data_IF_855556057804
#
_entry.id   IF_855556057804
#
_cell.length_a   1.000
_cell.length_b   1.000
_cell.length_c   1.000
_cell.angle_alpha   90.00
_cell.angle_beta   90.00
_cell.angle_gamma   90.00
#
_symmetry.space_group_name_H-M   'P 1'
#
loop_
_entity.id
_entity.type
_entity.pdbx_description
1 polymer ?
#
# COMPACT_ATOMS: atom_id res chain seq x y z
N UNK A 1 46.46 -11.90 23.57
CA UNK A 1 44.80 -11.86 23.33
C UNK A 1 44.13 -10.65 23.24
N UNK A 2 44.51 -9.68 24.05
CA UNK A 2 43.95 -8.25 23.42
C UNK A 2 43.74 -8.00 22.16
N UNK A 3 45.08 -7.80 21.72
CA UNK A 3 46.04 -7.58 20.17
C UNK A 3 44.67 -8.56 19.12
N UNK A 4 44.63 -9.83 19.44
CA UNK A 4 43.79 -10.31 18.73
C UNK A 4 42.38 -10.32 18.41
N UNK A 5 41.64 -9.93 19.58
CA UNK A 5 40.26 -9.56 19.60
C UNK A 5 40.32 -7.85 18.92
N UNK A 6 41.28 -6.73 19.49
CA UNK A 6 41.22 -5.78 18.58
C UNK A 6 41.01 -5.97 17.13
N UNK A 7 41.99 -6.82 16.73
CA UNK A 7 42.06 -6.93 14.89
C UNK A 7 40.74 -7.64 14.62
N UNK A 8 39.85 -8.45 15.40
CA UNK A 8 38.72 -9.22 14.57
C UNK A 8 37.89 -8.22 14.64
N UNK A 9 37.35 -7.60 15.71
CA UNK A 9 36.47 -6.51 15.88
C UNK A 9 36.54 -5.13 15.04
N UNK A 10 38.09 -4.96 14.42
CA UNK A 10 38.45 -3.94 13.91
C UNK A 10 37.59 -4.85 11.94
N UNK A 11 38.47 -6.09 11.79
CA UNK A 11 37.91 -6.82 10.48
C UNK A 11 36.63 -6.65 10.45
N UNK A 12 35.83 -6.60 11.60
CA UNK A 12 34.33 -7.14 11.24
C UNK A 12 33.51 -5.67 10.67
N UNK A 13 33.98 -4.61 11.37
CA UNK A 13 33.84 -3.09 11.58
C UNK A 13 34.27 -2.80 10.55
N UNK A 14 35.40 -2.91 9.27
CA UNK A 14 35.59 -2.68 8.43
C UNK A 14 34.99 -3.69 7.26
N UNK A 15 34.58 -5.34 7.53
CA UNK A 15 33.63 -5.40 6.45
C UNK A 15 32.18 -5.80 6.56
N UNK A 16 31.97 -4.50 7.62
CA UNK A 16 30.23 -4.25 7.54
C UNK A 16 30.32 -3.03 7.07
N UNK A 17 31.63 -2.18 6.63
CA UNK A 17 31.06 -0.74 5.79
C UNK A 17 31.20 -1.10 4.82
N UNK A 18 32.43 -1.99 4.12
CA UNK A 18 32.37 -2.26 2.66
C UNK A 18 31.22 -3.08 2.25
N UNK A 19 30.67 -4.00 2.68
CA UNK A 19 29.17 -4.43 2.84
C UNK A 19 28.27 -3.76 2.42
N UNK A 20 28.23 -2.45 3.27
CA UNK A 20 27.07 -1.42 2.98
C UNK A 20 27.53 -0.93 1.95
N UNK A 21 28.49 -0.37 1.31
CA UNK A 21 28.74 -0.18 0.29
C UNK A 21 28.69 -0.78 -0.75
N UNK A 22 29.06 -2.33 -0.73
CA UNK A 22 28.50 -2.93 -1.98
C UNK A 22 27.09 -2.57 -2.49
N UNK A 23 26.44 -3.16 -1.04
CA UNK A 23 24.55 -3.53 -0.84
C UNK A 23 24.24 -2.00 -2.06
N UNK A 24 24.91 -0.45 -1.07
CA UNK A 24 24.39 0.48 -1.71
C UNK A 24 24.69 0.65 -3.68
N UNK A 25 25.94 0.60 -3.51
CA UNK A 25 26.52 0.48 -5.32
C UNK A 25 25.40 -0.21 -6.13
N UNK A 26 25.16 -1.16 -5.57
CA UNK A 26 24.85 -2.54 -6.79
C UNK A 26 23.18 -2.37 -6.42
N UNK A 27 22.59 -1.77 -5.69
CA UNK A 27 20.78 -1.23 -5.46
C UNK A 27 20.68 -3.33 -4.92
N UNK A 28 21.61 -3.84 -4.13
CA UNK A 28 21.00 -5.13 -4.22
C UNK A 28 19.94 -5.66 -3.05
N UNK A 29 19.22 -4.58 -2.53
CA UNK A 29 17.32 -4.75 -2.06
C UNK A 29 17.24 -2.93 -2.92
N UNK A 30 16.11 -3.16 -2.81
CA UNK A 30 15.38 -1.86 -2.87
C UNK A 30 15.12 -0.68 -2.06
N UNK A 31 15.17 0.32 -2.30
CA UNK A 31 14.44 1.09 -1.81
C UNK A 31 13.44 1.48 -0.94
N UNK A 32 12.84 1.79 0.14
CA UNK A 32 11.41 1.66 0.51
C UNK A 32 11.82 2.97 1.22
N UNK A 33 10.35 3.66 0.72
CA UNK A 33 9.98 4.96 0.96
C UNK A 33 9.32 4.85 2.56
N UNK A 34 9.66 5.76 3.39
CA UNK A 34 9.54 6.34 4.73
C UNK A 34 7.86 6.44 4.78
N UNK A 35 7.02 6.19 5.46
CA UNK A 35 6.07 6.45 5.85
C UNK A 35 5.55 7.41 6.95
N UNK A 36 4.69 8.11 6.84
CA UNK A 36 4.30 9.04 8.13
C UNK A 36 2.58 8.64 7.99
N UNK A 37 1.95 9.01 9.25
CA UNK A 37 0.02 9.34 9.53
C UNK A 37 0.30 10.70 9.60
N UNK A 38 -0.39 10.97 8.71
CA UNK A 38 -0.39 12.53 8.55
C UNK A 38 -1.93 12.83 9.55
N UNK A 39 -2.08 14.16 9.62
CA UNK A 39 -3.44 15.33 10.90
C UNK A 39 -4.33 14.78 10.66
N UNK A 40 -4.93 13.66 9.69
CA UNK A 40 -6.12 13.37 9.51
C UNK A 40 -6.22 11.69 9.62
N UNK A 41 -5.17 11.15 9.74
CA UNK A 41 -5.11 9.67 10.26
C UNK A 41 -5.03 8.69 8.87
N UNK A 42 -4.42 9.20 7.95
CA UNK A 42 -4.10 8.58 6.57
C UNK A 42 -2.59 8.19 6.73
N UNK A 43 -2.35 7.09 6.31
CA UNK A 43 -1.15 6.88 6.30
C UNK A 43 -0.29 6.72 4.48
N UNK A 44 0.06 7.52 4.28
CA UNK A 44 1.17 7.95 3.36
C UNK A 44 2.53 8.21 3.77
N UNK A 45 3.32 8.43 1.95
CA UNK A 45 4.67 8.75 2.20
C UNK A 45 5.03 9.78 3.03
N UNK A 46 6.40 10.05 3.62
CA UNK A 46 6.76 11.42 3.36
C UNK A 46 7.15 11.83 1.72
N UNK A 47 6.96 13.26 1.53
CA UNK A 47 6.79 13.90 -0.11
C UNK A 47 8.32 14.17 0.01
N UNK A 48 8.41 13.50 -1.11
CA UNK A 48 9.99 14.55 -2.09
C UNK A 48 11.13 12.97 -2.05
N UNK A 49 10.47 12.09 -1.72
CA UNK A 49 11.37 10.77 -1.55
C UNK A 49 11.77 9.88 -2.62
N UNK A 50 12.84 9.54 -2.96
CA UNK A 50 13.29 9.05 -4.17
C UNK A 50 13.85 7.69 -3.94
N UNK A 51 13.94 6.86 -4.68
CA UNK A 51 14.69 5.58 -4.52
C UNK A 51 14.80 4.89 -5.56
N UNK A 52 15.38 3.63 -5.40
CA UNK A 52 16.19 2.61 -6.38
C UNK A 52 14.98 1.58 -6.53
N UNK A 53 14.57 0.81 -7.53
CA UNK A 53 14.14 -0.79 -7.25
C UNK A 53 15.05 -1.81 -6.93
N UNK A 54 14.74 -2.46 -6.94
CA UNK A 54 15.89 -4.08 -6.89
C UNK A 54 16.81 -3.88 -7.85
N UNK A 55 18.28 -3.93 -7.90
CA UNK A 55 18.99 -3.68 -9.12
C UNK A 55 19.18 -2.85 -9.83
N UNK A 56 18.41 -1.36 -9.14
CA UNK A 56 18.24 -0.31 -10.38
C UNK A 56 18.00 -0.53 -11.16
N UNK A 57 16.67 -1.54 -11.68
CA UNK A 57 16.32 -1.24 -12.64
C UNK A 57 15.73 -0.02 -13.33
N UNK A 58 14.80 0.72 -12.73
CA UNK A 58 14.13 2.06 -12.55
C UNK A 58 14.32 2.78 -10.87
N UNK A 59 14.05 3.82 -11.00
CA UNK A 59 13.66 4.91 -9.92
C UNK A 59 12.14 5.26 -9.70
N UNK A 60 11.85 4.68 -8.19
CA UNK A 60 10.09 5.72 -7.68
C UNK A 60 10.52 6.41 -6.96
N UNK A 61 9.61 7.69 -7.19
CA UNK A 61 9.29 9.22 -6.72
C UNK A 61 7.94 8.79 -5.68
N UNK A 62 8.21 9.88 -4.24
CA UNK A 62 6.73 10.39 -3.98
C UNK A 62 6.82 11.81 -4.02
N UNK A 63 5.71 12.08 -5.00
CA UNK A 63 5.21 13.97 -5.08
C UNK A 63 4.99 14.33 -3.56
N UNK A 64 4.73 15.69 -3.74
CA UNK A 64 4.68 16.79 -2.89
C UNK A 64 2.98 16.47 -1.65
N UNK A 65 2.02 15.59 -2.09
CA UNK A 65 1.23 15.08 -1.35
C UNK A 65 1.21 14.18 -0.69
N UNK A 66 2.41 13.52 -0.76
CA UNK A 66 3.00 12.28 -0.17
C UNK A 66 2.44 10.33 -0.89
N UNK A 67 1.86 10.97 -2.40
CA UNK A 67 1.31 9.93 -3.24
C UNK A 67 2.94 9.25 -3.55
N UNK A 68 3.12 7.97 -4.38
CA UNK A 68 3.48 7.15 -5.43
C UNK A 68 3.76 8.14 -6.40
N UNK A 69 4.31 7.88 -7.37
CA UNK A 69 4.70 8.73 -9.01
C UNK A 69 4.66 10.39 -8.94
N UNK A 70 4.51 11.07 -10.00
CA UNK A 70 4.59 12.33 -10.35
C UNK A 70 3.18 12.67 -10.04
N UNK A 71 2.58 14.18 -10.02
CA UNK A 71 1.20 15.14 -9.99
C UNK A 71 1.05 15.09 -11.33
N UNK A 72 0.11 15.45 -11.58
CA UNK A 72 -0.31 16.08 -12.85
C UNK A 72 -0.02 17.65 -13.38
N UNK A 73 0.57 18.30 -14.03
CA UNK A 73 1.01 19.48 -14.48
C UNK A 73 -0.80 20.38 -14.47
N UNK A 74 -1.65 19.92 -13.82
CA UNK A 74 -3.12 20.86 -13.85
C UNK A 74 -4.20 19.85 -12.80
N UNK A 75 -4.93 20.31 -11.94
CA UNK A 75 -5.94 19.61 -11.65
C UNK A 75 -6.91 20.07 -12.11
N UNK A 76 -7.32 20.93 -13.41
CA UNK A 76 -8.64 20.22 -14.10
C UNK A 76 -8.71 19.47 -14.21
N UNK A 77 -10.02 18.72 -14.69
CA UNK A 77 -10.59 17.80 -14.99
C UNK A 77 -10.00 16.60 -14.25
N UNK A 78 -9.61 16.58 -13.30
CA UNK A 78 -8.87 15.72 -12.43
C UNK A 78 -9.49 14.54 -12.45
N UNK A 79 -9.09 12.84 -12.76
CA UNK A 79 -9.57 11.64 -12.24
C UNK A 79 -8.46 11.26 -10.97
N UNK A 80 -8.76 10.95 -10.25
CA UNK A 80 -8.09 10.78 -9.03
C UNK A 80 -8.04 8.68 -9.36
N UNK A 81 -7.16 8.27 -8.77
CA UNK A 81 -7.08 7.00 -8.83
C UNK A 81 -6.17 6.10 -7.32
N UNK A 82 -7.52 5.37 -6.90
CA UNK A 82 -7.12 5.08 -5.52
C UNK A 82 -6.99 3.67 -5.14
N UNK A 83 -5.84 3.24 -4.56
CA UNK A 83 -6.03 1.52 -4.38
C UNK A 83 -4.90 1.08 -3.60
N UNK A 84 -4.09 -0.02 -3.27
CA UNK A 84 -3.20 -0.76 -3.43
C UNK A 84 -2.13 -0.73 -3.53
N UNK A 85 -1.12 -1.97 -3.32
CA UNK A 85 0.26 -2.21 -4.13
C UNK A 85 -0.10 -2.24 -5.55
N UNK A 86 -1.04 -2.34 -6.66
CA UNK A 86 -1.86 -2.48 -7.79
C UNK A 86 -1.40 -0.83 -8.59
N UNK A 87 -1.71 -0.23 -7.89
CA UNK A 87 -1.91 1.33 -8.35
C UNK A 87 -0.48 1.94 -7.60
N UNK A 88 -0.29 1.47 -6.24
CA UNK A 88 1.51 2.01 -5.92
C UNK A 88 2.64 1.50 -6.82
N UNK A 89 2.76 0.37 -7.35
CA UNK A 89 2.87 0.02 -8.49
C UNK A 89 4.94 0.27 -8.31
N UNK A 90 5.89 0.07 -7.19
CA UNK A 90 6.99 0.53 -7.39
C UNK A 90 7.70 -0.46 -8.22
N UNK A 91 6.94 -1.89 -8.15
CA UNK A 91 7.99 -3.03 -8.79
C UNK A 91 8.00 -2.69 -10.68
N UNK A 92 7.34 -1.26 -10.80
CA UNK A 92 7.60 -1.34 -12.30
C UNK A 92 8.06 0.58 -12.81
N UNK A 93 8.70 0.77 -13.88
CA UNK A 93 8.99 2.17 -14.12
C UNK A 93 7.73 3.01 -14.50
N UNK A 94 8.24 4.26 -14.14
CA UNK A 94 6.95 5.35 -14.00
C UNK A 94 5.81 5.32 -15.00
N UNK A 95 6.88 5.33 -16.30
CA UNK A 95 6.01 4.96 -17.53
C UNK A 95 4.84 3.99 -17.59
N UNK A 96 4.99 3.14 -16.53
CA UNK A 96 3.74 1.62 -16.52
C UNK A 96 2.85 1.93 -15.39
N UNK A 97 2.62 3.05 -14.87
CA UNK A 97 1.50 3.59 -14.33
C UNK A 97 0.07 4.07 -14.62
N UNK A 98 -1.29 3.46 -13.87
CA UNK A 98 -1.95 3.43 -14.35
C UNK A 98 -2.20 4.94 -14.90
N UNK A 99 -2.05 6.26 -13.73
CA UNK A 99 -1.93 7.56 -14.62
C UNK A 99 -1.52 7.88 -15.69
N UNK A 100 -0.30 7.36 -15.81
CA UNK A 100 0.18 7.72 -17.42
C UNK A 100 -0.41 6.93 -18.48
N UNK A 101 -1.06 5.99 -18.36
CA UNK A 101 -1.62 5.04 -19.52
C UNK A 101 -2.71 5.58 -19.50
N UNK A 102 -3.97 6.12 -18.87
CA UNK A 102 -5.00 6.39 -18.73
C UNK A 102 -4.82 7.97 -19.71
N UNK A 103 -3.86 8.84 -19.10
CA UNK A 103 -3.65 10.06 -19.58
C UNK A 103 -2.77 9.90 -21.40
N UNK A 104 -2.70 8.98 -22.05
CA UNK A 104 -2.46 8.86 -23.23
C UNK A 104 -2.81 8.46 -24.16
N UNK A 105 -4.56 7.80 -23.30
CA UNK A 105 -5.62 7.76 -23.70
C UNK A 105 -7.36 8.40 -23.54
N UNK A 106 -6.72 9.21 -22.92
CA UNK A 106 -7.94 10.05 -22.16
C UNK A 106 -7.02 11.38 -21.96
N UNK A 107 -6.29 11.95 -23.07
CA UNK A 107 -5.84 13.41 -22.82
C UNK A 107 -6.55 14.70 -22.31
N UNK A 108 -7.31 14.32 -22.72
CA UNK A 108 -8.75 15.88 -21.85
C UNK A 108 -9.17 15.62 -20.31
N UNK A 109 -8.31 14.66 -19.70
CA UNK A 109 -8.31 14.62 -18.35
C UNK A 109 -6.81 14.57 -17.45
N UNK A 110 -7.03 15.14 -16.20
CA UNK A 110 -5.38 14.84 -15.08
C UNK A 110 -5.76 13.43 -14.51
N UNK A 111 -4.44 12.80 -14.37
CA UNK A 111 -4.87 12.05 -13.41
C UNK A 111 -3.76 11.91 -12.20
N UNK A 112 -4.24 11.65 -10.82
CA UNK A 112 -3.68 11.67 -9.98
C UNK A 112 -3.83 10.15 -9.32
N UNK A 113 -2.75 9.22 -8.85
CA UNK A 113 -2.30 8.24 -8.54
C UNK A 113 -2.44 8.35 -6.75
N UNK A 114 -3.43 8.01 -5.89
CA UNK A 114 -3.25 7.87 -4.21
C UNK A 114 -3.32 6.36 -3.87
N UNK A 115 -2.08 5.69 -3.98
CA UNK A 115 -2.11 4.79 -3.20
C UNK A 115 -0.93 3.88 -2.44
N UNK A 116 -1.18 2.92 -1.32
CA UNK A 116 -0.48 2.53 -0.97
C UNK A 116 -0.87 0.87 -0.66
N UNK A 117 0.66 -0.19 -0.43
CA UNK A 117 0.43 -1.54 -0.23
C UNK A 117 -0.77 -1.28 0.87
N UNK A 118 -1.53 -2.18 1.44
CA UNK A 118 -2.36 -2.51 2.04
C UNK A 118 -3.72 -1.47 2.28
N UNK A 119 -3.71 -0.80 1.21
CA UNK A 119 -4.97 0.32 1.38
C UNK A 119 -6.06 -0.75 1.30
N UNK A 120 -7.84 -0.26 2.91
CA UNK A 120 -8.72 -1.24 2.44
C UNK A 120 -9.48 -0.51 1.53
N UNK A 121 -10.72 -0.77 1.06
CA UNK A 121 -11.86 -0.96 0.81
C UNK A 121 -12.17 0.94 1.90
N UNK A 122 -12.41 1.19 3.06
CA UNK A 122 -13.07 1.77 3.99
C UNK A 122 -11.74 3.06 3.81
N UNK A 123 -10.06 2.68 3.64
CA UNK A 123 -9.41 3.64 4.04
C UNK A 123 -9.09 4.25 2.70
N UNK A 124 -9.47 3.64 1.06
CA UNK A 124 -9.87 3.96 -0.08
C UNK A 124 -10.72 5.44 0.18
N UNK A 125 -12.06 5.21 0.84
CA UNK A 125 -12.90 6.17 0.86
C UNK A 125 -12.43 7.43 1.92
N UNK A 126 -11.89 7.26 2.94
CA UNK A 126 -11.24 8.06 3.76
C UNK A 126 -10.23 9.13 2.65
N UNK A 127 -9.34 8.35 1.89
CA UNK A 127 -8.27 8.93 1.01
C UNK A 127 -9.05 9.76 0.14
N UNK A 128 -10.65 9.24 0.04
CA UNK A 128 -10.96 9.91 -1.45
C UNK A 128 -12.43 11.55 -1.19
N UNK A 129 -12.20 10.72 0.08
CA UNK A 129 -12.77 11.90 1.08
C UNK A 129 -11.62 13.29 1.19
N UNK A 130 -10.40 13.26 1.09
CA UNK A 130 -9.38 14.43 1.46
C UNK A 130 -8.96 14.69 -0.07
N UNK A 131 -9.02 13.89 -0.79
CA UNK A 131 -8.88 14.39 -2.13
C UNK A 131 -10.08 14.92 -2.82
N UNK A 132 -11.02 15.04 -2.12
CA UNK A 132 -12.40 15.72 -2.60
C UNK A 132 -12.13 17.46 -2.83
N UNK A 133 -10.89 17.69 -2.13
CA UNK A 133 -10.26 19.42 -2.07
C UNK A 133 -9.72 19.67 -3.20
N UNK A 134 -9.13 19.11 -4.12
CA UNK A 134 -8.68 18.90 -5.21
C UNK A 134 -9.98 18.96 -6.28
N UNK A 135 -10.80 18.57 -6.13
CA UNK A 135 -12.16 18.81 -6.62
C UNK A 135 -12.07 18.18 -8.02
N UNK A 136 -12.23 16.68 -7.68
CA UNK A 136 -11.55 15.29 -9.22
C UNK A 136 -13.41 15.18 -9.61
N UNK A 137 -13.48 15.32 -10.98
CA UNK A 137 -14.29 15.01 -12.08
C UNK A 137 -14.70 13.54 -11.23
N UNK A 138 -14.13 12.77 -11.04
CA UNK A 138 -13.94 10.82 -10.97
C UNK A 138 -12.90 10.62 -9.60
N UNK A 139 -13.16 9.62 -8.97
CA UNK A 139 -12.35 8.90 -7.95
C UNK A 139 -12.49 7.40 -8.64
N UNK A 140 -11.47 6.74 -9.27
CA UNK A 140 -11.51 5.43 -9.44
C UNK A 140 -11.34 4.89 -8.24
N UNK A 141 -11.79 3.99 -7.51
CA UNK A 141 -11.31 3.47 -5.90
C UNK A 141 -10.73 2.08 -7.02
N UNK A 142 -9.74 1.48 -6.50
CA UNK A 142 -9.44 -0.06 -7.11
C UNK A 142 -9.46 -1.12 -6.04
N UNK A 143 -10.61 -2.09 -6.38
CA UNK A 143 -10.88 -2.93 -5.09
C UNK A 143 -10.74 -4.58 -5.39
N UNK A 144 -9.92 -5.04 -4.35
CA UNK A 144 -10.27 -6.73 -4.26
C UNK A 144 -11.13 -7.11 -3.24
N UNK A 145 -11.20 -8.37 -3.36
CA UNK A 145 -12.45 -9.06 -2.27
C UNK A 145 -11.92 -8.98 -0.95
N UNK A 146 -10.50 -9.45 -0.50
CA UNK A 146 -10.09 -8.97 0.75
C UNK A 146 -10.03 -7.49 1.66
N UNK A 147 -10.19 -6.70 0.39
CA UNK A 147 -10.14 -4.77 1.31
C UNK A 147 -11.49 -4.63 1.60
N UNK A 148 -13.10 -5.36 1.40
CA UNK A 148 -13.97 -5.06 1.96
C UNK A 148 -13.92 -6.16 3.19
N UNK A 149 -13.48 -7.23 3.57
CA UNK A 149 -13.55 -8.10 4.70
C UNK A 149 -11.92 -7.19 5.69
N UNK A 150 -10.97 -6.65 5.00
CA UNK A 150 -9.78 -6.18 6.11
C UNK A 150 -10.92 -4.24 6.17
N UNK A 151 -11.64 -3.99 6.06
CA UNK A 151 -12.35 -2.91 6.31
C UNK A 151 -12.88 -3.01 7.61
N UNK A 152 -13.52 -4.07 7.55
CA UNK A 152 -14.44 -4.75 9.02
C UNK A 152 -13.13 -4.77 10.04
N UNK A 153 -13.45 -4.00 11.16
CA UNK A 153 -12.86 -4.64 12.57
C UNK A 153 -13.62 -5.82 13.25
N UNK A 154 -14.84 -5.40 13.03
CA UNK A 154 -15.81 -6.63 13.58
C UNK A 154 -15.47 -8.44 13.10
N UNK A 155 -14.78 -8.21 12.31
CA UNK A 155 -14.60 -9.85 11.46
C UNK A 155 -13.04 -10.27 11.78
N UNK A 156 -12.21 -9.13 11.80
CA UNK A 156 -10.89 -9.27 12.04
C UNK A 156 -9.87 -7.64 12.50
N UNK A 157 -9.83 -7.70 13.93
CA UNK A 157 -8.94 -6.58 14.52
C UNK A 157 -7.88 -6.38 13.56
N UNK A 158 -6.95 -5.50 12.94
CA UNK A 158 -6.03 -5.59 12.10
C UNK A 158 -5.30 -3.95 13.07
N UNK A 159 -4.78 -3.65 13.26
CA UNK A 159 -3.89 -2.28 14.46
C UNK A 159 -3.48 -1.80 13.00
N UNK A 160 -2.75 -2.25 12.23
CA UNK A 160 -1.90 -1.38 10.84
C UNK A 160 -2.15 -0.88 9.81
N UNK A 161 -4.01 -0.74 9.93
CA UNK A 161 -4.38 -0.75 8.40
C UNK A 161 -5.69 0.31 8.88
N UNK A 162 -6.10 1.05 8.38
CA UNK A 162 -7.53 1.82 8.53
C UNK A 162 -9.25 0.80 8.25
N UNK A 163 -9.63 0.88 9.42
CA UNK A 163 -11.15 -0.03 9.38
C UNK A 163 -12.02 0.61 9.91
N UNK A 164 -13.46 0.34 9.93
CA UNK A 164 -14.61 0.33 10.40
C UNK A 164 -15.02 -0.09 11.76
N UNK A 165 -15.32 0.59 12.62
CA UNK A 165 -16.01 -0.44 13.83
C UNK A 165 -17.25 -0.65 13.38
N UNK A 166 -18.27 -1.29 13.09
CA UNK A 166 -19.46 -1.52 12.49
C UNK A 166 -20.64 -0.92 13.74
N UNK A 167 -20.33 -1.65 14.54
CA UNK A 167 -20.95 -1.25 16.26
C UNK A 167 -20.58 -0.20 16.57
N UNK A 168 -19.55 0.79 16.63
CA UNK A 168 -19.61 2.10 17.32
C UNK A 168 -19.99 3.21 15.94
N UNK A 169 -20.23 2.58 14.76
CA UNK A 169 -20.19 3.57 13.58
C UNK A 169 -19.16 4.40 13.59
N UNK A 170 -17.81 4.27 13.77
CA UNK A 170 -16.74 4.71 13.26
C UNK A 170 -15.50 4.30 12.99
N UNK A 171 -14.81 5.36 12.28
CA UNK A 171 -13.17 4.96 11.41
C UNK A 171 -12.43 4.72 12.98
N UNK A 172 -11.49 3.63 12.44
CA UNK A 172 -10.39 3.27 13.43
C UNK A 172 -9.20 3.42 12.75
N UNK A 173 -8.43 4.66 12.61
CA UNK A 173 -6.92 4.75 11.96
C UNK A 173 -6.22 3.66 12.01
N UNK A 174 -5.22 2.87 11.17
CA UNK A 174 -4.71 2.77 11.16
C UNK A 174 -2.59 2.97 11.97
N UNK A 175 -2.17 2.37 12.96
CA UNK A 175 -0.69 2.77 13.64
C UNK A 175 0.20 1.99 12.84
N UNK A 176 1.28 2.69 12.58
CA UNK A 176 2.51 2.61 11.81
C UNK A 176 3.10 1.43 12.95
N UNK A 177 3.21 -0.23 12.44
CA UNK A 177 3.93 -1.12 13.27
C UNK A 177 5.30 -0.49 13.07
N UNK A 178 5.90 -0.84 14.45
CA UNK A 178 7.80 -0.68 14.68
C UNK A 178 8.26 0.33 14.15
N UNK A 179 7.77 1.67 14.05
CA UNK A 179 8.45 2.85 13.25
C UNK A 179 10.20 2.87 13.63
N UNK A 180 10.54 3.03 14.73
CA UNK A 180 11.87 2.96 14.94
C UNK A 180 13.00 1.57 14.57
N UNK A 181 12.59 0.23 14.45
CA UNK A 181 13.23 -0.56 14.07
C UNK A 181 13.06 -0.75 12.65
N UNK A 182 12.05 -0.02 11.73
CA UNK A 182 11.67 -0.19 10.67
C UNK A 182 12.89 0.97 9.87
N UNK A 183 12.92 1.78 10.48
CA UNK A 183 14.32 3.08 10.08
C UNK A 183 15.16 3.02 9.98
N UNK A 184 15.63 2.39 11.32
CA UNK A 184 17.14 1.62 11.56
C UNK A 184 17.02 0.01 10.39
N UNK A 185 16.90 0.02 9.98
CA UNK A 185 16.85 -1.36 8.96
C UNK A 185 16.59 -0.97 7.53
N UNK A 186 15.73 0.32 7.26
CA UNK A 186 15.70 0.46 5.82
C UNK A 186 16.74 1.38 5.38
N UNK A 187 17.52 2.21 6.90
CA UNK A 187 18.47 3.05 6.61
C UNK A 187 19.99 2.27 6.63
N UNK A 188 19.90 0.79 6.92
CA UNK A 188 21.50 -0.02 7.24
C UNK A 188 20.76 -0.95 6.31
N UNK A 189 21.31 -0.56 4.97
CA UNK A 189 21.01 -1.30 3.50
C UNK A 189 21.45 -2.78 3.87
N UNK A 190 22.59 -3.13 4.11
CA UNK A 190 23.49 -4.01 4.14
C UNK A 190 22.38 -5.40 5.48
N UNK A 191 22.26 -4.61 6.47
CA UNK A 191 21.17 -5.40 7.48
C UNK A 191 20.23 -5.85 6.71
N UNK A 192 18.94 -4.39 6.05
CA UNK A 192 18.24 -4.95 5.64
C UNK A 192 18.30 -6.65 4.13
N UNK A 193 19.28 -6.49 3.81
CA UNK A 193 20.09 -7.46 2.39
C UNK A 193 20.26 -8.61 3.23
N UNK A 194 20.70 -8.78 4.36
CA UNK A 194 21.00 -9.89 5.37
C UNK A 194 19.28 -10.23 6.11
N UNK A 195 18.85 -9.54 6.14
CA UNK A 195 17.48 -9.71 6.62
C UNK A 195 16.45 -10.79 5.24
N UNK A 196 16.49 -9.71 4.36
CA UNK A 196 15.55 -10.21 3.53
C UNK A 196 16.06 -11.57 2.53
N UNK A 197 17.53 -12.02 2.70
CA UNK A 197 18.15 -12.94 1.98
C UNK A 197 18.30 -14.15 2.71
N UNK A 198 18.95 -14.05 4.30
CA UNK A 198 18.66 -14.90 5.62
C UNK A 198 17.72 -14.83 6.20
N UNK A 199 16.74 -14.71 6.22
CA UNK A 199 15.65 -14.36 7.29
C UNK A 199 15.79 -15.08 8.35
N UNK A 200 16.31 -14.49 9.68
CA UNK A 200 17.15 -15.27 10.57
C UNK A 200 15.60 -15.76 11.62
N UNK A 201 15.54 -17.10 11.04
CA UNK A 201 14.23 -17.93 11.86
C UNK A 201 14.53 -17.92 13.07
N UNK A 202 14.38 -17.35 13.60
CA UNK A 202 14.03 -17.13 15.43
C UNK A 202 12.91 -17.91 15.80
N UNK A 203 12.87 -19.29 15.21
CA UNK A 203 12.23 -20.70 15.96
C UNK A 203 12.35 -21.61 15.03
N UNK A 204 12.37 -23.23 15.26
CA UNK A 204 12.01 -23.73 15.63
C UNK A 204 10.24 -24.06 15.70
N UNK A 205 9.66 -23.60 14.48
CA UNK A 205 8.39 -23.37 13.79
C UNK A 205 8.30 -23.78 12.30
N UNK A 206 8.19 -24.75 12.25
CA UNK A 206 8.22 -25.40 11.17
C UNK A 206 8.28 -24.57 9.48
N UNK A 207 8.85 -24.22 8.42
CA UNK A 207 8.85 -23.53 7.39
C UNK A 207 7.48 -23.91 7.18
N UNK A 208 6.54 -23.59 6.80
CA UNK A 208 5.24 -23.33 6.20
C UNK A 208 6.16 -23.34 4.87
N UNK A 209 6.22 -24.21 4.32
CA UNK A 209 6.27 -24.55 2.74
C UNK A 209 5.94 -23.34 1.69
N UNK A 210 6.35 -22.68 1.36
CA UNK A 210 5.31 -21.84 0.21
C UNK A 210 4.22 -22.66 -0.52
N UNK A 211 3.12 -22.51 0.74
CA UNK A 211 1.96 -23.04 -0.23
C UNK A 211 1.51 -22.22 -1.68
N UNK A 212 1.89 -23.01 -2.49
CA UNK A 212 1.40 -23.54 -3.54
C UNK A 212 -0.31 -22.92 -3.24
N UNK A 213 -0.72 -21.35 -3.64
CA UNK A 213 -1.49 -21.31 -3.31
C UNK A 213 -2.15 -22.09 -4.60
N UNK A 214 -2.76 -23.24 -4.68
CA UNK A 214 -3.59 -24.31 -5.18
C UNK A 214 -4.96 -22.67 -5.43
N UNK A 215 -5.83 -22.82 -5.89
CA UNK A 215 -6.98 -21.96 -6.41
C UNK A 215 -7.85 -22.48 -5.00
N UNK A 216 -7.69 -21.46 -4.13
CA UNK A 216 -8.46 -22.23 -3.20
C UNK A 216 -10.35 -21.80 -4.25
N UNK A 217 -10.37 -23.21 -4.29
CA UNK A 217 -11.92 -23.62 -4.78
C UNK A 217 -12.28 -23.51 -3.39
N UNK A 218 -12.83 -22.33 -2.83
CA UNK A 218 -13.84 -22.55 -1.62
C UNK A 218 -14.38 -21.39 -1.41
N UNK A 219 -15.76 -21.37 -1.94
CA UNK A 219 -16.71 -20.34 -1.98
C UNK A 219 -16.59 -19.64 -0.48
N UNK A 220 -15.43 -18.75 0.24
CA UNK A 220 -15.84 -18.27 0.82
C UNK A 220 -16.55 -17.07 0.68
N UNK A 221 -17.55 -17.03 -0.33
CA UNK A 221 -17.49 -16.02 -1.15
C UNK A 221 -19.27 -15.59 -0.73
N UNK A 222 -19.96 -15.69 0.34
CA UNK A 222 -20.49 -15.51 1.57
C UNK A 222 -20.87 -15.26 3.03
N UNK A 223 -20.10 -15.73 3.49
CA UNK A 223 -19.66 -15.63 4.78
C UNK A 223 -19.71 -15.15 5.77
N UNK A 224 -19.29 -13.12 5.22
CA UNK A 224 -19.32 -12.48 5.87
C UNK A 224 -20.39 -11.57 5.18
N UNK A 225 -21.72 -11.80 4.01
CA UNK A 225 -22.21 -11.01 3.28
C UNK A 225 -22.86 -9.96 4.02
N UNK A 226 -23.23 -10.27 5.51
CA UNK A 226 -24.43 -9.32 6.39
C UNK A 226 -23.52 -8.30 6.34
N UNK A 227 -22.05 -8.55 6.83
CA UNK A 227 -21.00 -7.63 7.28
C UNK A 227 -20.84 -6.24 6.39
N UNK A 228 -20.05 -7.05 5.06
CA UNK A 228 -20.05 -6.36 4.00
C UNK A 228 -21.98 -5.39 3.10
N UNK A 229 -22.79 -5.85 3.84
CA UNK A 229 -24.00 -5.22 3.58
C UNK A 229 -23.78 -3.81 4.35
N UNK A 230 -23.17 -4.00 5.66
CA UNK A 230 -23.32 -2.88 6.86
C UNK A 230 -21.81 -1.81 6.13
N UNK A 231 -21.38 -2.93 6.09
CA UNK A 231 -19.92 -1.83 5.35
C UNK A 231 -20.37 -0.88 3.89
N UNK A 232 -21.36 -1.43 3.25
CA UNK A 232 -22.04 -0.67 2.03
C UNK A 232 -22.71 0.14 2.91
N UNK A 233 -23.95 -0.05 3.49
CA UNK A 233 -25.18 1.04 3.84
C UNK A 233 -23.62 2.26 4.73
N UNK A 234 -22.87 2.10 5.82
CA UNK A 234 -22.02 2.88 6.53
C UNK A 234 -21.36 3.78 5.03
N UNK A 235 -20.85 3.27 4.19
CA UNK A 235 -20.42 3.80 3.50
C UNK A 235 -20.99 5.16 2.16
N UNK A 236 -22.63 4.53 2.66
CA UNK A 236 -23.59 5.08 1.53
C UNK A 236 -23.79 6.24 2.25
N UNK A 237 -24.38 6.26 3.51
CA UNK A 237 -24.50 7.11 4.78
C UNK A 237 -23.28 8.48 5.01
N UNK A 238 -22.09 7.88 4.65
CA UNK A 238 -21.10 8.39 4.98
C UNK A 238 -19.96 9.41 4.40
N UNK A 239 -20.26 9.26 3.03
CA UNK A 239 -19.42 9.67 1.83
C UNK A 239 -20.10 10.24 0.88
N UNK A 240 -19.64 11.01 -0.10
CA UNK A 240 -20.12 11.14 -1.48
C UNK A 240 -19.45 10.20 -1.98
N UNK A 241 -20.65 9.38 -3.18
CA UNK A 241 -20.46 8.24 -4.15
C UNK A 241 -21.07 8.42 -5.33
N UNK A 242 -21.24 10.15 -5.51
CA UNK A 242 -21.57 10.25 -6.92
C UNK A 242 -20.45 10.32 -8.00
N UNK A 243 -19.65 10.64 -7.53
CA UNK A 243 -18.48 10.81 -8.37
C UNK A 243 -17.62 9.51 -8.06
N UNK A 244 -17.76 8.41 -7.80
CA UNK A 244 -16.74 7.69 -7.30
C UNK A 244 -16.83 5.96 -8.08
N UNK A 245 -16.25 5.32 -8.69
CA UNK A 245 -16.01 4.57 -9.59
C UNK A 245 -15.01 3.06 -9.08
N UNK A 246 -16.42 2.07 -8.71
CA UNK A 246 -15.26 1.21 -8.34
C UNK A 246 -14.77 0.30 -9.08
N UNK A 247 -13.66 0.10 -9.05
CA UNK A 247 -12.41 -1.08 -10.20
C UNK A 247 -12.04 -2.14 -9.38
N UNK A 248 -13.13 -2.81 -9.81
CA UNK A 248 -12.88 -4.69 -9.70
C UNK A 248 -11.62 -5.28 -10.50
N UNK A 249 -10.68 -6.50 -9.19
CA UNK A 249 -9.98 -6.79 -10.33
C UNK A 249 -10.63 -7.91 -11.04
N UNK A 250 -9.84 -8.43 -12.52
CA UNK A 250 -10.61 -9.32 -13.12
C UNK A 250 -11.62 -10.68 -12.42
N UNK A 251 -10.98 -11.22 -11.45
CA UNK A 251 -11.33 -12.12 -10.77
C UNK A 251 -12.46 -12.42 -8.85
N UNK A 252 -12.57 -10.55 -9.23
CA UNK A 252 -13.42 -9.96 -8.11
C UNK A 252 -15.16 -10.84 -7.77
N UNK A 253 -14.97 -11.32 -7.00
CA UNK A 253 -16.14 -12.13 -6.27
C UNK A 253 -17.53 -11.37 -6.52
N UNK A 254 -18.50 -12.01 -7.78
CA UNK A 254 -19.33 -11.60 -8.06
C UNK A 254 -20.99 -11.04 -6.99
N UNK A 255 -20.92 -12.00 -6.39
CA UNK A 255 -21.56 -11.78 -4.99
C UNK A 255 -21.34 -10.06 -4.61
N UNK A 256 -20.38 -10.12 -4.08
CA UNK A 256 -19.55 -8.75 -3.64
C UNK A 256 -19.83 -7.18 -4.84
N UNK A 257 -20.10 -7.92 -5.96
CA UNK A 257 -20.01 -6.60 -6.94
C UNK A 257 -21.57 -6.62 -7.36
N UNK A 258 -22.70 -7.53 -7.09
CA UNK A 258 -23.80 -7.50 -6.83
C UNK A 258 -24.30 -6.84 -5.76
N UNK A 259 -23.59 -7.30 -4.61
CA UNK A 259 -24.08 -6.47 -3.54
C UNK A 259 -23.86 -4.54 -3.83
N UNK A 260 -22.56 -4.36 -4.40
CA UNK A 260 -22.25 -2.80 -4.79
C UNK A 260 -22.87 -2.30 -5.44
N UNK A 261 -23.28 -2.86 -6.61
CA UNK A 261 -24.45 -2.34 -7.92
C UNK A 261 -25.87 -2.51 -7.44
N UNK A 262 -25.94 -3.22 -6.57
CA UNK A 262 -27.76 -3.05 -5.72
C UNK A 262 -27.60 -1.88 -4.40
N UNK A 263 -26.78 -1.73 -3.99
CA UNK A 263 -26.71 -0.92 -2.72
C UNK A 263 -26.20 0.85 -2.69
N UNK A 264 -25.23 1.06 -3.68
CA UNK A 264 -24.23 2.11 -3.65
C UNK A 264 -23.91 2.50 -4.66
N UNK A 265 -23.43 1.73 -5.87
CA UNK A 265 -22.83 2.32 -7.06
C UNK A 265 -23.63 2.01 -8.20
N UNK A 266 -24.48 2.69 -8.85
CA UNK A 266 -25.90 2.55 -9.61
C UNK A 266 -24.91 3.45 -10.96
#
# INVERSE_FOLDING_TARGET
MIKFFRNIILFFLVSLIVGEIVVRVTHAVSDIPQRRIDKDGIQKYYPNQTGYWLKGTHTWQINELGWPGELPDSYDNLVTIIGDSFIENFMNPSECHQAVLLKQRLNNYNFLEAARSGVSFIEAFEISKRLDSLKPVKNLIYVTNSDFIESIKDIKPLEDITQVDLKAQKVVYGKMKSPGVKKLLYNWKLAYYFYNRFPINFNFWKPKKPKVVAPKKEDASFKYGLEIQSLLSYVNENYSINDKILVFHPNSNKAIIELCNKKVFR
#
